data_IF_263837234889
#
_entry.id   IF_263837234889
#
_cell.length_a   1.000
_cell.length_b   1.000
_cell.length_c   1.000
_cell.angle_alpha   90.00
_cell.angle_beta   90.00
_cell.angle_gamma   90.00
#
_symmetry.space_group_name_H-M   'P 1'
#
loop_
_entity.id
_entity.type
_entity.pdbx_description
1 polymer ?
#
# COMPACT_ATOMS: atom_id res chain seq x y z
N UNK A 1 -0.29 11.69 -6.45
CA UNK A 1 0.81 10.48 -7.51
C UNK A 1 -0.19 9.49 -6.21
N UNK A 2 -0.64 9.47 -5.62
CA UNK A 2 -1.55 8.69 -4.86
C UNK A 2 -2.57 7.59 -5.68
N UNK A 3 -3.56 8.61 -6.82
CA UNK A 3 -4.21 7.78 -7.98
C UNK A 3 -3.95 6.80 -8.55
N UNK A 4 -2.59 6.87 -8.95
CA UNK A 4 -1.78 6.20 -9.92
C UNK A 4 -1.37 4.98 -8.71
N UNK A 5 -0.72 5.05 -7.63
CA UNK A 5 -0.35 3.72 -6.67
C UNK A 5 -1.77 2.77 -6.47
N UNK A 6 -3.08 4.04 -6.51
CA UNK A 6 -4.06 2.86 -5.97
C UNK A 6 -4.41 2.14 -7.21
N UNK A 7 -4.16 2.62 -8.74
CA UNK A 7 -4.83 2.23 -10.09
C UNK A 7 -3.69 0.46 -9.98
N UNK A 8 -2.86 0.91 -9.92
CA UNK A 8 -1.49 -0.01 -9.81
C UNK A 8 -1.74 -1.46 -8.93
N UNK A 9 -2.05 -0.93 -7.77
CA UNK A 9 -2.67 -2.09 -6.59
C UNK A 9 -3.69 -3.16 -7.02
N UNK A 10 -4.55 -2.42 -7.34
CA UNK A 10 -5.28 -2.86 -8.03
C UNK A 10 -4.99 -3.99 -9.14
N UNK A 11 -4.83 -3.59 -9.76
CA UNK A 11 -4.32 -4.46 -11.39
C UNK A 11 -3.09 -5.88 -10.48
N UNK A 12 -2.69 -5.34 -9.43
CA UNK A 12 -1.64 -6.39 -9.05
C UNK A 12 -1.94 -7.19 -7.84
N UNK A 13 -3.29 -7.38 -6.86
CA UNK A 13 -3.81 -7.78 -6.18
C UNK A 13 -4.12 -8.75 -5.92
N UNK A 14 -4.55 -9.63 -7.39
CA UNK A 14 -4.62 -11.35 -7.23
C UNK A 14 -3.02 -12.26 -6.92
N UNK A 15 -1.72 -11.58 -7.37
CA UNK A 15 -0.65 -11.82 -7.12
C UNK A 15 0.17 -11.36 -6.16
N UNK A 16 0.34 -12.51 -5.03
CA UNK A 16 0.91 -11.43 -3.41
C UNK A 16 2.21 -11.03 -3.67
N UNK A 17 3.01 -11.95 -4.30
CA UNK A 17 4.36 -11.03 -4.79
C UNK A 17 4.37 -9.88 -5.49
N UNK A 18 3.63 -9.32 -6.71
CA UNK A 18 3.23 -8.44 -7.63
C UNK A 18 2.99 -7.42 -6.73
N UNK A 19 1.77 -7.55 -5.78
CA UNK A 19 1.33 -6.52 -4.21
C UNK A 19 1.84 -6.45 -3.63
N UNK A 20 3.09 -7.31 -3.03
CA UNK A 20 4.12 -6.44 -2.13
C UNK A 20 4.69 -5.48 -2.71
N UNK A 21 5.74 -6.36 -4.14
CA UNK A 21 6.38 -5.30 -4.85
C UNK A 21 5.97 -3.66 -5.22
N UNK A 22 4.74 -3.84 -5.22
CA UNK A 22 4.30 -2.55 -6.08
C UNK A 22 3.51 -1.58 -5.04
N UNK A 23 3.41 -2.30 -3.61
CA UNK A 23 3.34 -1.70 -2.29
C UNK A 23 4.22 -1.25 -1.61
N UNK A 24 4.65 -1.27 -1.47
CA UNK A 24 6.65 -1.08 -1.18
C UNK A 24 7.20 0.21 -2.04
N UNK A 25 6.70 0.24 -3.52
CA UNK A 25 6.94 1.72 -4.46
C UNK A 25 6.14 2.58 -3.89
N UNK A 26 4.84 2.25 -3.89
CA UNK A 26 3.96 3.15 -3.73
C UNK A 26 4.53 3.85 -2.09
N UNK A 27 4.82 3.04 -1.15
CA UNK A 27 4.94 3.76 0.30
C UNK A 27 6.22 4.57 -0.19
N UNK A 28 7.16 4.61 -0.92
CA UNK A 28 8.47 5.25 -1.18
C UNK A 28 8.48 6.17 -1.91
N UNK A 29 7.06 6.26 -2.72
CA UNK A 29 6.64 7.58 -3.79
C UNK A 29 5.46 8.67 -3.15
N UNK A 30 5.28 8.25 -1.55
CA UNK A 30 4.25 8.99 -1.30
C UNK A 30 4.81 9.51 0.09
N UNK A 31 4.20 10.65 0.30
CA UNK A 31 4.70 11.45 1.81
C UNK A 31 3.78 12.01 2.46
N UNK A 32 4.04 12.45 3.40
CA UNK A 32 2.67 12.66 4.32
C UNK A 32 1.68 12.18 4.14
N UNK A 33 0.14 13.10 4.13
CA UNK A 33 -1.41 12.93 4.18
C UNK A 33 -1.50 11.67 3.22
N UNK A 34 -0.84 11.61 1.71
CA UNK A 34 -0.62 11.05 0.61
C UNK A 34 -0.73 9.14 1.03
N UNK A 35 0.45 9.38 2.00
CA UNK A 35 1.13 8.08 2.51
C UNK A 35 -0.13 7.42 3.54
N UNK A 36 -0.81 8.33 4.10
CA UNK A 36 -1.88 8.13 5.61
C UNK A 36 -2.83 7.71 4.59
N UNK A 37 -3.32 8.46 3.97
CA UNK A 37 -4.37 7.52 2.92
C UNK A 37 -4.25 6.35 2.34
N UNK A 38 -3.43 6.36 1.85
CA UNK A 38 -2.34 5.42 0.87
C UNK A 38 -2.83 4.30 1.87
N UNK A 39 -2.14 4.00 3.29
CA UNK A 39 -2.41 3.05 4.44
C UNK A 39 -4.09 2.99 4.65
N UNK A 40 -4.65 3.38 5.19
CA UNK A 40 -6.24 3.04 5.85
C UNK A 40 -6.95 2.51 4.54
N UNK A 41 -6.68 3.03 2.95
CA UNK A 41 -7.12 2.53 1.65
C UNK A 41 -6.65 1.29 1.50
N UNK A 42 -5.50 0.82 1.62
CA UNK A 42 -5.13 -0.75 1.55
C UNK A 42 -5.67 -1.43 2.60
N UNK A 43 -5.59 -1.17 3.55
CA UNK A 43 -6.29 -1.86 5.30
C UNK A 43 -7.80 -1.79 4.63
N UNK A 44 -8.76 -1.01 4.20
CA UNK A 44 -9.95 -1.34 4.29
C UNK A 44 -10.35 -2.42 3.08
N UNK A 45 -9.38 -2.26 1.65
CA UNK A 45 -9.60 -2.65 0.32
C UNK A 45 -9.31 -3.99 0.47
N UNK A 46 -7.97 -4.18 0.76
CA UNK A 46 -7.01 -5.77 0.59
C UNK A 46 -6.97 -6.27 1.85
N UNK A 47 -8.12 -6.61 2.68
CA UNK A 47 -7.92 -7.11 4.13
C UNK A 47 -7.20 -8.64 3.78
N UNK A 48 -7.78 -9.35 3.32
CA UNK A 48 -6.69 -10.79 2.32
C UNK A 48 -5.12 -10.58 2.41
N UNK A 49 -4.95 -9.43 2.46
CA UNK A 49 -3.44 -8.86 2.35
C UNK A 49 -2.96 -7.99 4.10
N UNK A 50 -3.58 -8.09 4.91
CA UNK A 50 -3.57 -7.36 6.03
C UNK A 50 -2.56 -6.97 6.51
N UNK A 51 -1.60 -8.54 7.18
CA UNK A 51 -0.03 -8.79 7.66
C UNK A 51 0.76 -8.49 6.86
N UNK A 52 0.35 -8.47 5.27
CA UNK A 52 1.50 -7.86 4.22
C UNK A 52 1.50 -6.50 4.18
N UNK A 53 0.49 -5.74 4.21
CA UNK A 53 0.48 -3.97 4.68
C UNK A 53 0.58 -3.75 5.80
N UNK A 54 0.57 -4.40 6.79
CA UNK A 54 1.01 -3.93 7.98
C UNK A 54 2.45 -4.06 8.65
N UNK A 55 2.84 -4.94 7.78
CA UNK A 55 4.56 -5.23 7.60
C UNK A 55 5.17 -4.41 6.60
N UNK A 56 4.55 -3.84 5.46
CA UNK A 56 5.30 -2.85 4.72
C UNK A 56 4.73 -1.46 5.16
N UNK A 57 4.33 -0.81 5.93
CA UNK A 57 3.73 0.18 7.02
C UNK A 57 4.79 0.11 8.26
N UNK A 58 5.42 -0.58 8.58
CA UNK A 58 6.05 -0.86 10.22
C UNK A 58 7.31 -0.17 10.08
N UNK A 59 7.90 0.51 9.29
CA UNK A 59 8.69 0.78 9.10
C UNK A 59 8.38 2.78 9.06
N UNK A 60 7.55 3.20 8.67
CA UNK A 60 6.91 4.13 8.73
C UNK A 60 6.10 4.41 10.13
N UNK A 61 6.27 4.60 11.39
CA UNK A 61 5.83 4.85 12.64
C UNK A 61 4.76 6.11 13.00
N UNK A 62 5.53 7.30 12.18
CA UNK A 62 4.49 8.10 12.06
C UNK A 62 3.22 8.47 11.31
N UNK A 63 2.95 7.23 11.20
CA UNK A 63 1.26 7.48 10.07
C UNK A 63 0.11 7.24 11.18
#
# INVERSE_FOLDING_TARGET
MLSLCKKVLLRVSSNKKLFARELRKSIKYLTGEDLKHLKTWCTERFRQHAELIESAFRPYPAL
#
